data_IF_113820945298
#
_entry.id   IF_113820945298
#
_cell.length_a   1.000
_cell.length_b   1.000
_cell.length_c   1.000
_cell.angle_alpha   90.00
_cell.angle_beta   90.00
_cell.angle_gamma   90.00
#
_symmetry.space_group_name_H-M   'P 1'
#
loop_
_entity.id
_entity.type
_entity.pdbx_description
1 polymer ?
#
# COMPACT_ATOMS: atom_id res chain seq x y z
N UNK A 1 22.39 -3.79 7.49
CA UNK A 1 22.59 -4.77 7.87
C UNK A 1 23.63 -5.19 8.39
N UNK A 2 24.78 -5.14 7.75
CA UNK A 2 26.18 -6.34 8.06
C UNK A 2 27.14 -5.33 9.46
N UNK A 3 26.32 -4.51 10.12
CA UNK A 3 26.58 -3.95 11.33
C UNK A 3 25.88 -4.43 12.84
N UNK A 4 24.72 -4.68 12.20
CA UNK A 4 23.63 -5.54 13.12
C UNK A 4 23.64 -6.86 13.39
N UNK A 5 24.75 -7.69 12.46
CA UNK A 5 24.64 -9.33 12.34
C UNK A 5 26.33 -9.26 13.36
N UNK A 6 27.49 -7.84 13.13
CA UNK A 6 28.43 -8.25 13.21
C UNK A 6 27.76 -7.78 14.83
N UNK A 7 27.14 -7.37 15.37
CA UNK A 7 26.41 -6.75 16.65
C UNK A 7 25.98 -8.40 17.47
N UNK A 8 25.28 -8.75 16.48
CA UNK A 8 24.59 -9.88 16.96
C UNK A 8 25.35 -10.96 17.79
N UNK A 9 26.79 -11.10 16.43
CA UNK A 9 27.47 -12.04 16.84
C UNK A 9 28.74 -11.88 17.93
N UNK A 10 28.73 -10.20 18.13
CA UNK A 10 29.27 -9.86 19.24
C UNK A 10 28.75 -10.09 20.51
N UNK A 11 27.42 -10.11 20.61
CA UNK A 11 26.45 -10.62 22.14
C UNK A 11 26.72 -11.76 22.04
N UNK A 12 26.70 -12.98 20.70
CA UNK A 12 26.84 -14.40 21.24
C UNK A 12 28.31 -14.44 22.17
N UNK A 13 29.40 -13.78 21.38
CA UNK A 13 30.73 -14.67 21.90
C UNK A 13 30.93 -13.91 23.52
N UNK A 14 29.74 -12.80 23.54
CA UNK A 14 29.82 -11.96 24.96
C UNK A 14 29.25 -13.17 26.22
N UNK A 15 28.01 -13.54 25.71
CA UNK A 15 27.09 -14.34 26.50
C UNK A 15 27.84 -15.39 26.79
N UNK A 16 28.62 -16.22 25.84
CA UNK A 16 29.28 -17.53 25.88
C UNK A 16 30.41 -17.52 27.21
N UNK A 17 30.98 -16.00 27.29
CA UNK A 17 31.94 -15.85 28.25
C UNK A 17 31.67 -14.99 29.90
N UNK A 18 30.52 -14.69 29.51
CA UNK A 18 29.85 -14.18 30.66
C UNK A 18 30.03 -14.05 32.34
N UNK A 19 30.66 -15.50 32.38
CA UNK A 19 31.37 -15.52 33.70
C UNK A 19 32.89 -14.59 33.74
N UNK A 20 33.06 -13.51 32.77
CA UNK A 20 34.35 -12.91 32.84
C UNK A 20 34.03 -11.64 33.09
N UNK A 21 34.02 -10.83 34.42
CA UNK A 21 33.26 -9.59 34.51
C UNK A 21 33.52 -8.66 33.99
N UNK A 22 34.51 -7.99 33.41
CA UNK A 22 35.00 -7.10 31.98
C UNK A 22 33.95 -7.65 30.59
N UNK A 23 33.46 -8.67 30.66
CA UNK A 23 32.53 -9.19 29.53
C UNK A 23 31.27 -8.84 29.36
N UNK A 24 30.94 -9.24 30.94
CA UNK A 24 29.63 -8.94 31.18
C UNK A 24 29.40 -7.39 31.22
N UNK A 25 29.84 -6.14 31.73
CA UNK A 25 30.31 -5.14 31.34
C UNK A 25 30.12 -4.47 30.07
N UNK A 26 30.78 -5.20 29.39
CA UNK A 26 30.97 -4.72 27.59
C UNK A 26 29.58 -5.23 27.50
N UNK A 27 28.80 -6.56 27.81
CA UNK A 27 27.60 -6.85 27.06
C UNK A 27 26.79 -5.84 27.50
N UNK A 28 26.49 -5.62 28.64
CA UNK A 28 25.64 -4.45 29.71
C UNK A 28 25.24 -3.36 28.59
N UNK A 29 26.83 -2.61 28.86
CA UNK A 29 26.36 -1.70 27.79
C UNK A 29 26.44 -1.45 26.54
N UNK A 30 27.22 -2.63 25.72
CA UNK A 30 26.56 -2.97 23.97
C UNK A 30 25.49 -3.14 24.03
N UNK A 31 24.35 -4.04 24.75
CA UNK A 31 22.94 -4.39 24.85
C UNK A 31 22.12 -2.57 24.86
N UNK A 32 22.66 -2.00 25.96
CA UNK A 32 21.92 -0.63 26.17
C UNK A 32 21.86 -0.04 24.84
N UNK A 33 23.31 0.33 24.33
CA UNK A 33 23.15 0.92 22.55
C UNK A 33 22.77 0.42 21.79
N UNK A 34 22.55 -1.01 21.49
CA UNK A 34 21.55 -1.63 20.56
C UNK A 34 19.75 -1.32 21.12
N UNK A 35 19.90 -1.24 21.87
CA UNK A 35 18.26 -0.63 22.66
C UNK A 35 18.06 0.74 22.26
N UNK A 36 19.04 1.69 22.49
CA UNK A 36 18.84 3.32 22.03
C UNK A 36 18.99 3.26 20.40
N UNK A 37 19.82 2.30 19.69
CA UNK A 37 19.56 2.17 18.36
C UNK A 37 18.43 2.02 17.70
N UNK A 38 18.10 1.07 18.72
CA UNK A 38 16.64 0.43 18.08
C UNK A 38 15.52 1.28 18.00
N UNK A 39 15.43 1.72 19.24
CA UNK A 39 14.29 3.24 19.22
C UNK A 39 14.77 4.39 18.82
N UNK A 40 15.38 4.53 18.11
CA UNK A 40 15.77 5.95 17.16
C UNK A 40 15.87 5.07 15.71
N UNK A 41 15.54 3.91 14.97
CA UNK A 41 15.23 3.34 14.05
C UNK A 41 13.73 3.18 13.83
N UNK A 42 13.01 2.80 15.08
CA UNK A 42 11.69 2.64 15.43
C UNK A 42 11.31 4.22 14.89
N UNK A 43 11.69 5.41 15.39
CA UNK A 43 11.54 6.39 15.00
C UNK A 43 11.62 7.27 13.58
N UNK A 44 12.31 6.26 12.90
CA UNK A 44 12.45 6.57 11.57
C UNK A 44 11.35 6.01 10.88
N UNK A 45 10.47 5.44 11.16
CA UNK A 45 9.71 4.69 10.64
C UNK A 45 8.23 5.97 10.33
N UNK A 46 8.47 7.05 11.53
CA UNK A 46 7.75 7.80 11.06
C UNK A 46 7.98 8.78 10.18
N UNK A 47 9.24 9.10 9.41
CA UNK A 47 9.81 10.01 8.20
C UNK A 47 8.93 10.03 6.99
N UNK A 48 8.06 10.64 7.36
CA UNK A 48 7.26 10.98 5.76
C UNK A 48 7.61 10.83 4.66
N UNK A 49 8.65 11.57 4.40
CA UNK A 49 9.89 11.42 3.58
C UNK A 49 10.77 10.53 3.19
N UNK A 50 10.73 9.30 3.81
CA UNK A 50 10.93 7.72 3.18
C UNK A 50 10.31 7.01 2.04
N UNK A 51 10.79 6.76 1.16
CA UNK A 51 10.24 5.72 -0.26
C UNK A 51 9.68 4.43 1.02
N UNK A 52 9.13 3.68 -0.14
CA UNK A 52 8.63 2.68 0.58
C UNK A 52 10.01 1.39 0.63
N UNK A 53 10.47 1.25 -0.06
CA UNK A 53 11.56 0.44 -0.04
C UNK A 53 12.53 0.44 1.08
N UNK A 54 12.92 2.27 1.55
CA UNK A 54 13.59 2.19 2.29
C UNK A 54 13.10 1.88 3.96
N UNK A 55 11.29 2.26 3.91
CA UNK A 55 10.95 1.92 4.83
C UNK A 55 10.61 0.09 5.25
N UNK A 56 10.94 -0.36 4.69
CA UNK A 56 10.82 -2.14 4.38
C UNK A 56 12.54 -2.54 4.91
N UNK A 57 13.50 -2.04 3.88
CA UNK A 57 14.64 -1.79 4.68
C UNK A 57 14.99 -1.45 6.47
N UNK A 58 14.35 -0.61 6.69
CA UNK A 58 13.98 -0.64 7.88
C UNK A 58 13.39 -1.73 8.67
N UNK A 59 12.69 -2.16 8.43
CA UNK A 59 11.85 -3.15 9.12
C UNK A 59 12.83 -4.55 9.06
N UNK A 60 13.18 -5.11 8.18
CA UNK A 60 14.36 -5.94 8.50
C UNK A 60 15.72 -5.53 8.97
N UNK A 61 16.26 -4.39 8.92
CA UNK A 61 17.13 -3.87 9.94
C UNK A 61 16.80 -4.59 11.43
N UNK A 62 14.88 -3.76 12.10
CA UNK A 62 14.39 -3.57 13.10
C UNK A 62 14.17 -5.41 13.75
N UNK A 63 13.60 -5.97 12.53
CA UNK A 63 13.97 -7.30 13.00
C UNK A 63 15.12 -8.09 13.74
N UNK A 64 16.29 -7.76 12.43
CA UNK A 64 17.58 -8.14 13.19
C UNK A 64 17.83 -7.34 14.20
N UNK A 65 17.41 -6.45 14.64
CA UNK A 65 17.64 -5.92 16.24
C UNK A 65 16.58 -6.72 17.34
N UNK A 66 15.98 -7.37 16.72
CA UNK A 66 14.88 -8.03 18.09
C UNK A 66 14.14 -6.86 18.24
N UNK A 67 13.66 -6.19 17.47
CA UNK A 67 12.98 -4.42 17.95
C UNK A 67 11.37 -5.34 18.17
N UNK A 68 10.56 -5.17 19.12
CA UNK A 68 9.06 -4.72 19.29
C UNK A 68 8.01 -5.11 18.06
N UNK A 69 7.89 -6.29 17.32
CA UNK A 69 7.23 -6.73 16.68
C UNK A 69 6.15 -6.08 16.23
N UNK A 70 5.30 -5.53 17.28
CA UNK A 70 3.92 -4.98 17.72
C UNK A 70 4.30 -3.22 17.18
N UNK A 71 5.46 -2.35 17.91
CA UNK A 71 6.04 -1.28 17.91
C UNK A 71 6.11 -1.05 16.44
N UNK A 72 6.75 -1.82 15.82
CA UNK A 72 7.13 -2.03 14.39
C UNK A 72 5.61 -2.17 13.41
N UNK A 73 5.16 -3.30 13.65
CA UNK A 73 3.74 -3.05 13.07
C UNK A 73 2.77 -1.81 12.76
N UNK A 74 2.85 -1.30 14.01
CA UNK A 74 2.00 -0.13 14.26
C UNK A 74 2.93 1.15 13.86
N UNK A 75 3.70 1.03 13.69
CA UNK A 75 4.54 1.84 13.15
C UNK A 75 4.74 2.51 11.77
N UNK A 76 4.30 1.16 10.90
CA UNK A 76 4.39 0.79 9.42
C UNK A 76 2.99 0.96 9.21
N UNK A 77 2.19 0.57 9.93
CA UNK A 77 0.57 0.45 9.65
C UNK A 77 0.40 2.27 9.34
N UNK A 78 0.10 2.84 10.45
CA UNK A 78 0.52 4.56 10.55
C UNK A 78 1.49 4.98 9.24
N UNK A 79 2.61 5.15 8.70
CA UNK A 79 3.21 5.53 7.62
C UNK A 79 2.54 5.26 6.39
N UNK A 80 2.11 4.19 6.66
CA UNK A 80 1.64 3.22 4.77
C UNK A 80 0.08 4.36 4.51
N UNK A 81 -0.48 4.09 6.22
CA UNK A 81 -1.83 5.05 5.96
C UNK A 81 -2.02 6.58 5.88
N UNK A 82 -0.85 6.87 6.91
CA UNK A 82 -0.63 8.58 6.45
C UNK A 82 -0.51 8.93 4.81
N UNK A 83 0.80 8.11 4.48
CA UNK A 83 0.72 8.28 2.80
C UNK A 83 -0.16 7.85 1.95
N UNK A 84 -1.00 7.02 2.20
CA UNK A 84 -2.31 6.50 1.36
C UNK A 84 -3.36 7.81 1.47
N UNK A 85 -3.23 8.40 2.63
CA UNK A 85 -4.53 9.49 2.98
C UNK A 85 -3.67 10.86 2.02
N UNK A 86 -2.48 11.07 2.18
CA UNK A 86 -2.18 12.41 1.40
C UNK A 86 -2.31 11.93 -0.18
N UNK A 87 -1.99 11.02 -0.92
CA UNK A 87 -2.24 10.47 -1.79
C UNK A 87 -3.54 10.67 -2.41
N UNK A 88 -4.71 10.06 -1.56
CA UNK A 88 -6.10 10.08 -1.96
C UNK A 88 -6.81 11.94 -1.87
N UNK A 89 -5.75 12.45 -0.50
CA UNK A 89 -6.16 14.28 -1.03
C UNK A 89 -5.51 14.88 -1.92
N UNK A 90 -4.11 14.57 -2.74
CA UNK A 90 -4.03 14.94 -3.65
C UNK A 90 -4.83 14.47 -4.64
N UNK A 91 -5.35 13.50 -4.83
CA UNK A 91 -6.12 12.97 -6.36
C UNK A 91 -7.48 13.97 -6.43
N UNK A 92 -8.17 13.64 -5.05
CA UNK A 92 -9.40 14.41 -5.05
C UNK A 92 -9.40 16.15 -4.95
N UNK A 93 -8.30 16.97 -4.58
CA UNK A 93 -7.92 18.30 -4.90
C UNK A 93 -8.01 19.07 -6.53
N UNK A 94 -7.38 17.68 -7.19
CA UNK A 94 -6.61 18.11 -8.48
C UNK A 94 -7.99 17.04 -10.04
N UNK A 95 -8.66 16.73 -9.64
CA UNK A 95 -9.96 15.93 -10.35
C UNK A 95 -10.64 16.94 -10.40
N UNK A 96 -10.98 18.29 -9.71
CA UNK A 96 -11.98 19.07 -10.34
C UNK A 96 -11.89 20.47 -10.75
N UNK A 97 -10.46 20.47 -11.35
CA UNK A 97 -10.12 21.19 -12.35
C UNK A 97 -9.60 21.46 -13.68
N UNK A 98 -9.31 20.09 -13.67
CA UNK A 98 -8.75 19.02 -15.70
C UNK A 98 -9.35 17.86 -15.85
N UNK A 99 -9.82 18.26 -16.89
CA UNK A 99 -10.78 16.98 -17.36
C UNK A 99 -10.14 15.84 -18.14
N UNK A 100 -9.10 15.98 -19.15
CA UNK A 100 -8.50 15.58 -19.89
C UNK A 100 -7.33 14.45 -19.52
N UNK A 101 -6.24 14.55 -18.19
CA UNK A 101 -5.61 13.80 -17.50
C UNK A 101 -6.36 12.92 -16.68
N UNK A 102 -7.08 12.16 -16.43
CA UNK A 102 -7.79 12.09 -15.18
C UNK A 102 -7.78 10.62 -15.38
N UNK A 103 -7.43 9.56 -16.39
CA UNK A 103 -7.31 8.56 -16.40
C UNK A 103 -5.74 7.88 -16.25
N UNK A 104 -5.16 8.77 -17.01
CA UNK A 104 -3.34 8.92 -16.25
C UNK A 104 -2.90 8.83 -15.27
N UNK A 105 -3.83 9.65 -14.49
CA UNK A 105 -3.60 10.32 -12.94
C UNK A 105 -4.22 8.85 -12.02
N UNK A 106 -5.27 8.74 -12.45
CA UNK A 106 -6.10 7.11 -11.85
C UNK A 106 -4.85 6.41 -12.08
N UNK A 107 -4.68 5.92 -13.06
CA UNK A 107 -3.53 5.01 -13.18
C UNK A 107 -1.90 4.86 -12.33
N UNK A 108 -1.72 6.31 -12.74
CA UNK A 108 -0.44 6.34 -11.39
C UNK A 108 -0.71 6.52 -9.89
N UNK A 109 -1.64 7.15 -9.40
CA UNK A 109 -2.43 6.41 -8.54
C UNK A 109 -2.62 5.50 -7.74
N UNK A 110 -3.32 4.77 -8.70
CA UNK A 110 -2.56 3.38 -8.39
C UNK A 110 -2.13 2.35 -8.02
N UNK A 111 -1.03 2.65 -9.11
CA UNK A 111 0.43 1.57 -8.85
C UNK A 111 1.01 2.18 -7.58
N UNK A 112 0.52 3.35 -7.33
CA UNK A 112 1.16 3.77 -5.92
C UNK A 112 0.90 3.42 -4.72
N UNK A 113 -0.35 3.37 -4.93
CA UNK A 113 -1.38 2.81 -3.75
C UNK A 113 -0.88 1.34 -3.49
N UNK A 114 -0.99 1.10 -4.36
CA UNK A 114 -1.11 -0.96 -4.11
C UNK A 114 0.52 -1.36 -3.83
N UNK A 115 1.53 -0.38 -4.38
CA UNK A 115 2.77 -0.73 -4.29
C UNK A 115 3.21 -0.45 -3.20
N UNK A 116 2.43 0.40 -2.36
CA UNK A 116 2.69 0.80 -0.94
C UNK A 116 2.15 -0.27 0.12
N UNK A 117 0.58 -0.91 -0.31
CA UNK A 117 -0.05 -1.56 0.36
C UNK A 117 0.61 -3.45 0.55
N UNK A 118 1.37 -3.71 -0.82
CA UNK A 118 2.09 -4.57 -0.93
C UNK A 118 3.16 -4.24 -0.13
N UNK A 119 3.87 -3.63 -0.16
CA UNK A 119 5.01 -3.60 0.95
C UNK A 119 4.94 -3.60 2.37
N UNK A 120 3.59 -2.70 2.34
CA UNK A 120 3.19 -3.02 4.04
C UNK A 120 3.46 -4.33 4.58
N UNK A 121 2.56 -4.91 3.48
CA UNK A 121 2.29 -6.50 3.59
C UNK A 121 3.94 -7.25 3.77
N UNK A 122 4.36 -6.68 2.72
CA UNK A 122 5.89 -7.97 2.90
C UNK A 122 6.97 -7.04 3.67
N UNK A 123 6.55 -6.16 4.22
CA UNK A 123 7.28 -5.64 5.68
C UNK A 123 6.82 -6.62 6.99
N UNK A 124 5.18 -6.78 7.02
CA UNK A 124 4.93 -7.27 8.07
C UNK A 124 5.26 -8.79 7.71
N UNK A 125 4.84 -9.51 6.79
CA UNK A 125 5.62 -10.61 6.50
C UNK A 125 7.24 -11.21 6.79
N UNK A 126 7.68 -10.14 6.50
CA UNK A 126 9.78 -10.34 6.70
C UNK A 126 9.44 -10.41 8.30
N UNK A 127 8.78 -9.37 9.26
CA UNK A 127 8.66 -9.45 10.25
C UNK A 127 8.40 -10.46 11.35
N UNK A 128 7.78 -11.40 10.62
CA UNK A 128 6.91 -12.67 11.39
C UNK A 128 7.75 -14.00 10.70
N UNK A 129 8.05 -13.92 9.49
CA UNK A 129 8.18 -15.43 8.21
C UNK A 129 9.60 -15.61 8.96
N UNK A 130 10.06 -15.49 9.67
CA UNK A 130 11.92 -16.39 10.05
C UNK A 130 11.94 -16.86 10.94
N UNK A 131 11.48 -18.40 11.27
CA UNK A 131 11.17 -18.99 12.53
C UNK A 131 12.66 -19.57 12.69
N UNK A 132 13.78 -19.64 11.67
CA UNK A 132 14.94 -20.42 11.97
C UNK A 132 15.71 -20.09 12.97
N UNK A 133 15.53 -18.72 13.26
CA UNK A 133 15.95 -18.35 14.58
C UNK A 133 15.34 -18.23 15.98
N UNK A 134 13.77 -18.80 15.70
CA UNK A 134 13.46 -18.97 16.81
C UNK A 134 13.27 -20.27 17.42
N UNK A 135 13.92 -21.53 16.74
CA UNK A 135 14.51 -23.04 17.36
C UNK A 135 15.44 -23.18 18.29
N UNK A 136 16.30 -22.06 17.83
CA UNK A 136 17.55 -22.04 19.14
C UNK A 136 17.30 -21.58 20.59
N UNK A 137 16.33 -20.63 20.49
CA UNK A 137 16.08 -19.52 21.44
C UNK A 137 14.58 -20.25 22.75
N UNK A 138 13.94 -21.43 22.01
CA UNK A 138 12.88 -21.63 22.75
C UNK A 138 13.85 -22.94 23.95
N UNK A 139 15.20 -22.72 23.75
CA UNK A 139 15.73 -24.10 24.61
C UNK A 139 16.56 -23.55 25.81
N UNK A 140 16.61 -22.18 25.91
CA UNK A 140 16.80 -21.41 27.53
C UNK A 140 15.56 -21.58 28.26
N UNK A 141 15.51 -22.63 29.12
CA UNK A 141 14.92 -22.44 30.52
C UNK A 141 14.76 -21.02 30.96
N UNK A 142 13.64 -21.09 31.11
CA UNK A 142 13.13 -20.01 32.15
C UNK A 142 11.06 -20.45 31.53
N UNK A 143 10.65 -20.69 32.44
CA UNK A 143 8.96 -20.48 32.92
C UNK A 143 8.89 -19.27 32.57
N UNK A 144 8.01 -19.23 31.00
CA UNK A 144 7.72 -17.92 31.27
C UNK A 144 6.19 -17.85 31.21
N UNK A 145 5.81 -17.01 32.07
CA UNK A 145 4.72 -16.86 33.04
C UNK A 145 3.18 -17.45 32.04
N UNK A 146 2.40 -18.01 31.95
CA UNK A 146 1.15 -18.27 31.05
C UNK A 146 0.53 -17.05 30.57
N UNK A 147 0.30 -16.28 31.73
CA UNK A 147 0.01 -14.94 31.53
C UNK A 147 0.24 -14.16 30.51
N UNK A 148 1.86 -14.10 30.13
CA UNK A 148 2.55 -13.41 29.06
C UNK A 148 2.13 -13.55 28.02
N UNK A 149 2.35 -15.02 27.70
CA UNK A 149 2.32 -15.26 26.22
C UNK A 149 1.19 -15.40 25.74
N UNK A 150 -0.18 -16.03 26.19
CA UNK A 150 -1.53 -15.10 25.97
C UNK A 150 -1.82 -13.41 25.57
N UNK A 151 -0.69 -12.33 26.47
CA UNK A 151 -0.69 -10.96 26.30
C UNK A 151 -0.26 -10.98 24.91
N UNK A 152 0.58 -11.42 24.12
CA UNK A 152 1.73 -11.12 23.44
C UNK A 152 0.64 -11.63 22.12
N UNK A 153 0.21 -13.23 21.88
CA UNK A 153 -0.98 -13.25 21.32
C UNK A 153 -2.18 -12.67 20.94
N UNK A 154 -2.48 -12.31 22.07
CA UNK A 154 -4.08 -11.02 21.59
C UNK A 154 -3.38 -9.79 21.45
N UNK A 155 -2.18 -9.38 21.73
CA UNK A 155 -1.72 -8.19 20.67
C UNK A 155 -1.08 -8.25 19.51
N UNK A 156 -0.81 -9.61 19.21
CA UNK A 156 -0.58 -9.69 17.27
C UNK A 156 -1.76 -10.06 16.65
N UNK A 157 -3.12 -10.79 17.08
CA UNK A 157 -4.34 -10.43 17.13
C UNK A 157 -5.22 -8.89 16.46
N UNK A 158 -4.51 -8.34 17.78
CA UNK A 158 -4.89 -6.63 17.37
C UNK A 158 -4.25 -5.95 16.06
N UNK A 159 -2.66 -6.33 16.61
CA UNK A 159 -2.19 -5.64 14.99
C UNK A 159 -2.64 -6.40 14.00
N UNK A 160 -2.70 -7.58 13.76
CA UNK A 160 -3.49 -7.91 12.28
C UNK A 160 -4.99 -7.34 12.37
N UNK A 161 -5.79 -7.91 12.73
CA UNK A 161 -6.68 -7.23 12.58
C UNK A 161 -7.00 -5.17 12.52
N UNK A 162 -6.09 -4.32 13.34
CA UNK A 162 -5.58 -3.34 12.47
C UNK A 162 -5.37 -3.03 11.00
N UNK A 163 -3.94 -3.98 11.31
CA UNK A 163 -3.92 -4.30 9.25
C UNK A 163 -5.21 -4.27 8.69
N UNK A 164 -5.72 -5.51 8.50
CA UNK A 164 -6.64 -6.06 7.77
C UNK A 164 -7.80 -4.30 7.69
N UNK A 165 -8.16 -3.92 8.79
CA UNK A 165 -9.42 -3.37 8.64
C UNK A 165 -8.77 -1.57 7.74
N UNK A 166 -7.50 -1.54 8.56
CA UNK A 166 -6.70 -0.24 7.41
C UNK A 166 -6.64 -0.98 5.72
N UNK A 167 -6.51 -1.60 5.91
CA UNK A 167 -6.87 -1.85 4.11
C UNK A 167 -8.07 -1.56 3.23
N UNK A 168 -8.80 -2.37 3.86
CA UNK A 168 -10.04 -3.08 3.89
C UNK A 168 -10.47 -1.21 3.56
N UNK A 169 -10.33 -0.39 5.00
CA UNK A 169 -10.84 1.01 4.81
C UNK A 169 -9.78 1.57 3.46
N UNK A 170 -8.69 1.81 3.58
CA UNK A 170 -8.37 2.53 2.23
C UNK A 170 -9.07 1.61 0.99
N UNK A 171 -9.14 0.58 0.52
CA UNK A 171 -9.59 0.14 -0.68
C UNK A 171 -10.55 0.56 -0.99
N UNK A 172 -11.72 0.22 0.09
CA UNK A 172 -13.04 1.26 0.16
C UNK A 172 -13.39 2.41 -0.84
N UNK A 173 -12.42 3.61 -0.09
CA UNK A 173 -12.11 4.65 -0.18
C UNK A 173 -11.51 5.10 -1.46
N UNK A 174 -10.79 4.14 -1.64
CA UNK A 174 -10.37 3.74 -3.47
C UNK A 174 -11.11 3.50 -4.27
N UNK A 175 -11.94 2.77 -3.98
CA UNK A 175 -12.80 2.04 -4.98
C UNK A 175 -14.15 2.85 -5.15
N UNK A 176 -14.29 3.95 -4.28
CA UNK A 176 -15.14 5.23 -3.96
C UNK A 176 -15.08 6.15 -5.26
N UNK A 177 -13.35 6.45 -5.28
CA UNK A 177 -12.81 7.35 -6.05
C UNK A 177 -13.11 6.74 -7.51
N UNK A 178 -12.75 5.53 -8.04
CA UNK A 178 -13.28 5.14 -9.03
C UNK A 178 -14.62 4.80 -10.03
N UNK A 179 -15.23 4.76 -9.02
CA UNK A 179 -16.41 4.34 -9.43
C UNK A 179 -17.20 5.93 -10.11
N UNK A 180 -16.52 6.88 -8.92
CA UNK A 180 -17.21 8.20 -9.27
C UNK A 180 -16.64 8.64 -10.51
N UNK A 181 -15.41 8.55 -11.25
CA UNK A 181 -14.72 8.79 -12.12
C UNK A 181 -15.36 8.50 -13.34
N UNK A 182 -15.24 6.85 -12.97
CA UNK A 182 -16.11 6.11 -14.24
C UNK A 182 -17.51 6.53 -14.43
N UNK A 183 -17.90 6.44 -13.76
CA UNK A 183 -19.88 7.13 -13.70
C UNK A 183 -19.65 8.48 -14.24
N UNK A 184 -18.81 9.32 -14.29
CA UNK A 184 -19.14 10.73 -15.16
C UNK A 184 -18.43 10.67 -16.42
N UNK A 185 -16.88 9.60 -16.52
CA UNK A 185 -17.04 9.30 -17.63
C UNK A 185 -18.01 9.09 -18.65
N UNK A 186 -18.92 7.91 -18.39
CA UNK A 186 -20.01 7.12 -18.87
C UNK A 186 -21.22 8.31 -19.39
N UNK A 187 -21.10 8.84 -18.01
CA UNK A 187 -22.32 10.23 -18.21
C UNK A 187 -21.91 10.89 -19.84
N UNK A 188 -20.47 11.66 -19.94
CA UNK A 188 -20.30 11.96 -20.74
C UNK A 188 -20.54 11.78 -21.85
N UNK A 189 -20.02 10.09 -22.05
CA UNK A 189 -20.14 9.64 -23.13
C UNK A 189 -21.80 9.34 -23.48
N UNK A 190 -22.44 9.31 -22.76
CA UNK A 190 -24.22 8.96 -22.68
C UNK A 190 -24.54 10.27 -23.91
N UNK A 191 -23.88 11.31 -22.98
CA UNK A 191 -23.98 13.00 -23.42
C UNK A 191 -23.84 13.06 -25.20
N UNK A 192 -22.44 12.89 -25.19
CA UNK A 192 -22.14 12.98 -26.83
C UNK A 192 -23.28 12.23 -27.42
N UNK A 193 -23.15 11.41 -27.65
CA UNK A 193 -23.69 10.02 -28.35
C UNK A 193 -25.30 10.66 -28.34
N UNK A 194 -25.99 11.52 -27.42
CA UNK A 194 -27.19 12.29 -27.24
C UNK A 194 -27.01 13.02 -28.19
N UNK A 195 -26.05 13.93 -28.32
CA UNK A 195 -26.06 15.54 -29.08
C UNK A 195 -26.04 14.81 -30.32
N UNK A 196 -24.88 13.67 -30.79
CA UNK A 196 -24.79 13.11 -32.01
C UNK A 196 -26.20 12.76 -32.85
N UNK A 197 -26.94 11.96 -32.08
CA UNK A 197 -28.19 11.68 -32.20
C UNK A 197 -29.27 13.08 -33.33
N UNK A 198 -29.13 14.29 -32.09
CA UNK A 198 -30.10 14.97 -32.34
C UNK A 198 -29.53 15.67 -34.00
N UNK A 199 -27.74 16.37 -34.06
CA UNK A 199 -27.77 16.61 -35.17
C UNK A 199 -28.05 15.73 -35.97
N UNK A 200 -27.79 14.48 -36.27
CA UNK A 200 -28.30 13.63 -37.12
C UNK A 200 -29.86 13.80 -38.00
N UNK A 201 -30.34 13.81 -37.15
CA UNK A 201 -31.69 14.15 -36.91
C UNK A 201 -31.75 15.33 -37.66
N UNK A 202 -31.20 16.69 -37.13
CA UNK A 202 -31.30 17.90 -37.68
C UNK A 202 -30.80 17.72 -39.06
N UNK A 203 -29.62 16.99 -39.59
CA UNK A 203 -29.58 17.03 -41.03
C UNK A 203 -30.13 16.21 -42.05
N UNK A 204 -30.93 15.56 -41.40
CA UNK A 204 -31.99 14.85 -42.21
C UNK A 204 -33.42 15.72 -42.32
N UNK A 205 -33.37 16.48 -41.53
CA UNK A 205 -34.47 17.56 -41.91
C UNK A 205 -34.08 18.77 -42.22
N UNK A 206 -32.69 19.34 -42.67
CA UNK A 206 -32.79 20.62 -43.39
C UNK A 206 -32.16 20.57 -44.59
N UNK A 207 -33.12 19.85 -45.79
CA UNK A 207 -32.86 19.84 -46.77
C UNK A 207 -33.43 20.61 -48.03
N UNK A 208 -33.18 22.23 -47.57
CA UNK A 208 -33.83 22.97 -47.98
C UNK A 208 -32.06 24.73 -48.41
N UNK A 209 -31.62 24.62 -46.97
CA UNK A 209 -30.83 25.58 -46.54
C UNK A 209 -29.33 25.25 -46.63
N UNK A 210 -28.91 25.75 -47.96
CA UNK A 210 -27.08 24.86 -48.01
C UNK A 210 -26.53 25.58 -46.72
N UNK A 211 -26.44 26.75 -46.42
CA UNK A 211 -25.28 27.20 -45.64
C UNK A 211 -25.49 26.85 -44.43
N UNK A 212 -26.78 26.69 -43.97
CA UNK A 212 -27.40 25.75 -42.78
C UNK A 212 -26.44 24.47 -42.70
N UNK A 213 -26.92 23.67 -43.81
CA UNK A 213 -26.23 22.51 -44.08
C UNK A 213 -24.64 22.20 -43.63
N UNK A 214 -23.89 23.04 -44.25
CA UNK A 214 -22.31 23.01 -44.39
C UNK A 214 -21.76 23.23 -42.70
N UNK A 215 -22.59 24.05 -41.56
CA UNK A 215 -22.18 24.53 -40.40
C UNK A 215 -22.58 23.01 -39.78
N UNK A 216 -23.95 22.27 -40.34
CA UNK A 216 -24.39 21.11 -39.18
C UNK A 216 -23.67 20.11 -39.36
N UNK A 217 -23.00 19.72 -40.76
CA UNK A 217 -21.99 19.09 -40.53
C UNK A 217 -20.35 18.74 -39.99
N UNK A 218 -20.46 19.80 -40.33
CA UNK A 218 -18.89 20.74 -39.51
C UNK A 218 -18.95 20.41 -38.06
N UNK A 219 -19.98 20.07 -37.66
CA UNK A 219 -20.75 20.67 -36.10
C UNK A 219 -20.42 18.90 -35.86
N UNK A 220 -21.58 17.77 -36.65
CA UNK A 220 -21.45 16.53 -36.48
C UNK A 220 -19.84 16.06 -36.47
N UNK A 221 -19.14 16.31 -37.80
CA UNK A 221 -17.63 16.06 -38.15
C UNK A 221 -16.81 15.87 -36.93
N UNK A 222 -16.92 17.29 -35.87
CA UNK A 222 -16.41 17.69 -34.65
C UNK A 222 -16.78 16.77 -33.62
N UNK A 223 -18.28 16.73 -33.69
CA UNK A 223 -18.76 15.84 -32.41
C UNK A 223 -18.16 14.32 -33.06
N UNK A 224 -18.06 13.84 -33.68
CA UNK A 224 -17.69 12.37 -34.79
C UNK A 224 -15.57 11.94 -33.81
N UNK A 225 -15.08 13.24 -34.14
CA UNK A 225 -13.83 13.00 -33.57
C UNK A 225 -13.88 13.22 -32.57
N UNK A 226 -14.20 13.72 -31.58
CA UNK A 226 -14.65 14.00 -29.87
C UNK A 226 -15.16 12.06 -29.65
N UNK A 227 -16.25 11.72 -30.60
CA UNK A 227 -16.90 10.83 -29.50
C UNK A 227 -15.48 9.29 -29.67
N UNK A 228 -14.65 9.31 -30.83
CA UNK A 228 -13.53 8.47 -31.00
C UNK A 228 -12.55 8.46 -30.28
N UNK A 229 -12.42 9.69 -29.71
CA UNK A 229 -11.36 10.34 -28.76
C UNK A 229 -12.15 9.33 -27.14
N UNK A 230 -13.13 9.53 -26.89
CA UNK A 230 -13.30 8.93 -26.01
C UNK A 230 -13.68 7.51 -25.76
N UNK A 231 -13.70 6.99 -26.95
CA UNK A 231 -13.72 5.72 -27.18
C UNK A 231 -12.30 4.95 -27.28
N UNK A 232 -11.47 5.35 -27.26
CA UNK A 232 -10.40 4.74 -27.16
C UNK A 232 -9.64 5.35 -25.45
N UNK A 233 -10.11 6.52 -25.13
CA UNK A 233 -10.10 6.18 -23.81
C UNK A 233 -10.81 5.37 -22.96
N UNK A 234 -11.76 4.90 -23.64
CA UNK A 234 -12.70 3.48 -22.58
C UNK A 234 -12.14 2.63 -22.80
N UNK A 235 -11.90 2.30 -24.13
CA UNK A 235 -10.45 1.04 -23.85
C UNK A 235 -9.63 0.92 -23.16
N UNK A 236 -8.83 2.45 -22.76
CA UNK A 236 -7.80 2.37 -22.08
C UNK A 236 -8.04 2.14 -20.33
N UNK A 237 -9.44 2.76 -20.18
CA UNK A 237 -10.19 2.06 -18.86
C UNK A 237 -10.88 0.63 -18.62
N UNK A 238 -11.04 0.09 -19.88
CA UNK A 238 -11.39 -1.50 -19.51
C UNK A 238 -10.02 -2.42 -19.33
N UNK A 239 -8.87 -1.97 -20.17
CA UNK A 239 -7.21 -2.25 -19.71
C UNK A 239 -7.14 -1.83 -18.54
N UNK A 240 -7.29 -1.14 -17.84
CA UNK A 240 -7.23 0.11 -16.06
C UNK A 240 -7.79 -1.14 -15.41
N UNK A 241 -9.77 -1.84 -15.55
CA UNK A 241 -10.44 -2.35 -14.69
C UNK A 241 -9.86 -3.68 -14.79
N UNK A 242 -9.32 -3.79 -15.93
CA UNK A 242 -8.80 -5.60 -15.70
C UNK A 242 -7.58 -5.77 -14.78
N UNK A 243 -6.65 -4.57 -14.97
CA UNK A 243 -5.27 -4.18 -14.14
C UNK A 243 -5.64 -4.04 -12.86
N UNK A 244 -6.37 -3.52 -12.36
CA UNK A 244 -6.92 -3.85 -10.97
C UNK A 244 -7.72 -4.78 -10.29
N UNK A 245 -8.39 -5.58 -10.99
CA UNK A 245 -8.56 -6.71 -10.66
C UNK A 245 -7.71 -7.60 -10.29
N UNK A 246 -6.72 -7.85 -11.47
CA UNK A 246 -5.52 -8.49 -11.21
C UNK A 246 -4.50 -8.54 -9.58
N UNK A 247 -4.26 -6.45 -9.58
CA UNK A 247 -3.39 -6.48 -8.68
C UNK A 247 -4.53 -6.40 -6.75
N UNK A 248 -5.26 -6.30 -7.32
CA UNK A 248 -6.56 -6.96 -6.33
C UNK A 248 -6.94 -8.32 -5.53
N UNK A 249 -6.21 -9.10 -6.91
CA UNK A 249 -6.40 -10.21 -6.48
C UNK A 249 -4.95 -10.87 -5.98
N UNK A 250 -3.97 -10.20 -6.36
CA UNK A 250 -2.40 -10.30 -6.11
C UNK A 250 -2.39 -9.78 -4.28
N UNK A 251 -2.83 -8.36 -4.14
CA UNK A 251 -3.15 -8.20 -2.89
C UNK A 251 -3.92 -9.13 -1.91
N UNK A 252 -4.69 -9.57 -1.87
CA UNK A 252 -5.87 -10.57 -1.72
C UNK A 252 -4.60 -11.58 -1.01
N UNK A 253 -3.68 -12.53 -2.04
CA UNK A 253 -2.96 -13.16 -1.64
C UNK A 253 -1.56 -12.69 -0.75
N UNK A 254 -1.31 -11.77 -0.84
CA UNK A 254 -0.19 -11.03 -0.13
C UNK A 254 -0.67 -10.89 1.48
N UNK A 255 -1.93 -10.94 1.48
CA UNK A 255 -2.58 -10.66 2.98
C UNK A 255 -2.84 -12.43 3.59
N UNK A 256 -3.61 -13.19 2.32
CA UNK A 256 -3.19 -13.90 2.68
C UNK A 256 -2.52 -14.97 3.59
N UNK A 257 -1.06 -14.87 2.90
CA UNK A 257 0.64 -14.89 3.31
C UNK A 257 0.51 -14.46 4.27
N UNK A 258 0.19 -13.71 4.70
CA UNK A 258 0.64 -12.86 6.21
C UNK A 258 -0.25 -13.51 7.05
N UNK A 259 -2.17 -13.93 6.93
CA UNK A 259 -2.79 -14.70 7.93
C UNK A 259 -2.08 -16.19 8.69
N UNK A 260 -1.33 -16.39 7.62
CA UNK A 260 -1.50 -17.87 7.56
C UNK A 260 -0.07 -17.59 8.07
N UNK A 261 0.86 -16.84 7.75
CA UNK A 261 2.21 -16.72 8.85
C UNK A 261 1.91 -16.34 10.03
N UNK A 262 1.16 -15.25 10.81
CA UNK A 262 0.02 -15.19 11.92
C UNK A 262 0.06 -16.54 12.22
N UNK A 263 -1.02 -17.45 11.92
CA UNK A 263 -1.55 -18.43 12.47
C UNK A 263 -0.22 -19.47 12.79
N UNK A 264 0.66 -19.72 11.76
CA UNK A 264 1.85 -20.37 12.11
C UNK A 264 2.43 -20.41 13.24
N UNK A 265 2.58 -19.24 13.90
CA UNK A 265 3.28 -19.16 15.44
C UNK A 265 2.38 -19.36 16.53
N UNK A 266 1.24 -20.00 16.33
CA UNK A 266 0.36 -19.87 17.77
C UNK A 266 -0.35 -21.61 17.60
N UNK A 267 0.18 -21.99 16.55
CA UNK A 267 -0.40 -23.64 16.56
C UNK A 267 1.33 -24.69 16.69
#
# INVERSE_FOLDING_TARGET
QPAVQLYNKTIHVLDKHSSVLSFKNIQERTQSMMKDLTGKVINLLDDTSLDTVKLTQYVTILRLMQASKIKVVNKLINAHQYRANLLLNQFTIKSTNQSNHTLKQIMKFHQILFSGLIEACNGIYELFCNTEYSISICQTNGKKDDNEEDNEIEQHKQSHSLLVNTIVKLLTNYQSIIINELTSFLISIKQLSYQIKQIESNLINSSQDLESKDSLENSHRRLLLKYYELEEEFQSWLMFIRQSILDHVYLDRCMHECEVSFNTLYT
#
